data_IF_320132285239
#
_entry.id   IF_320132285239
#
_cell.length_a   1.000
_cell.length_b   1.000
_cell.length_c   1.000
_cell.angle_alpha   90.00
_cell.angle_beta   90.00
_cell.angle_gamma   90.00
#
_symmetry.space_group_name_H-M   'P 1'
#
loop_
_entity.id
_entity.type
_entity.pdbx_description
1 polymer ?
#
# COMPACT_ATOMS: atom_id res chain seq x y z
N UNK A 1 -6.63 -0.93 11.18
CA UNK A 1 -5.39 -1.03 11.72
C UNK A 1 -5.76 0.52 12.07
N UNK A 2 -5.35 0.60 13.58
CA UNK A 2 -5.19 1.87 14.06
C UNK A 2 -4.46 2.58 14.21
N UNK A 3 -3.74 4.10 14.06
CA UNK A 3 -2.99 4.58 13.84
C UNK A 3 -2.41 4.59 15.48
N UNK A 4 -0.60 4.51 15.67
CA UNK A 4 -0.77 4.36 16.78
C UNK A 4 -0.75 5.17 18.15
N UNK A 5 -0.62 6.78 17.40
CA UNK A 5 -0.61 8.00 18.21
C UNK A 5 -1.78 9.01 17.51
N UNK A 6 -2.92 8.72 16.78
CA UNK A 6 -3.99 9.16 16.67
C UNK A 6 -4.95 8.38 16.64
N UNK A 7 -6.46 9.51 17.25
CA UNK A 7 -7.64 8.51 17.26
C UNK A 7 -8.63 7.99 15.42
N UNK A 8 -7.69 7.07 14.95
CA UNK A 8 -8.55 6.87 13.18
C UNK A 8 -7.51 5.87 12.79
N UNK A 9 -8.23 5.37 11.80
CA UNK A 9 -7.40 4.02 11.21
C UNK A 9 -5.89 4.95 10.44
N UNK A 10 -5.52 3.72 9.55
CA UNK A 10 -4.40 4.14 9.00
C UNK A 10 -4.78 4.25 7.65
N UNK A 11 -4.10 5.03 6.90
CA UNK A 11 -4.57 5.72 5.65
C UNK A 11 -4.14 5.06 4.45
N UNK A 12 -4.47 5.03 3.52
CA UNK A 12 -4.08 4.67 2.25
C UNK A 12 -2.92 4.39 2.02
N UNK A 13 -2.12 5.82 2.18
CA UNK A 13 -1.06 5.95 2.13
C UNK A 13 0.44 5.13 2.71
N UNK A 14 -0.43 4.87 4.34
CA UNK A 14 0.60 4.99 5.37
C UNK A 14 0.36 3.17 5.03
N UNK A 15 -0.50 2.23 4.37
CA UNK A 15 -0.60 0.97 4.21
C UNK A 15 0.39 0.67 3.25
N UNK A 16 0.47 1.46 2.29
CA UNK A 16 1.54 1.77 0.90
C UNK A 16 2.55 2.02 1.67
N UNK A 17 3.06 2.35 2.18
CA UNK A 17 4.29 2.62 2.69
C UNK A 17 5.23 1.29 3.29
N UNK A 18 3.75 0.84 4.56
CA UNK A 18 3.89 -1.02 4.73
C UNK A 18 4.61 -1.79 4.08
N UNK A 19 3.57 -1.61 2.88
CA UNK A 19 4.08 -2.52 1.65
C UNK A 19 5.14 -2.40 0.94
N UNK A 20 5.89 -0.79 1.13
CA UNK A 20 7.14 -0.70 0.51
C UNK A 20 6.83 -0.04 -1.02
N UNK A 21 5.70 0.34 -1.19
CA UNK A 21 5.68 1.13 -1.91
C UNK A 21 6.29 2.65 -2.73
N UNK A 22 6.39 3.22 -3.14
CA UNK A 22 7.16 4.30 -3.40
C UNK A 22 6.17 5.60 -3.24
N UNK A 23 6.20 6.29 -2.88
CA UNK A 23 5.51 7.79 -2.25
C UNK A 23 4.62 8.22 -3.33
N UNK A 24 5.28 8.05 -4.51
CA UNK A 24 5.06 9.01 -5.96
C UNK A 24 3.74 7.90 -6.58
N UNK A 25 3.69 6.59 -6.28
CA UNK A 25 2.99 5.69 -6.82
C UNK A 25 1.51 5.94 -6.70
N UNK A 26 1.07 6.02 -7.56
CA UNK A 26 -1.10 6.05 -7.60
C UNK A 26 -1.82 5.08 -7.75
N UNK A 27 -2.40 5.05 -6.69
CA UNK A 27 -3.69 4.18 -6.64
C UNK A 27 -4.75 4.60 -7.25
N UNK A 28 -5.87 4.11 -8.06
CA UNK A 28 -6.76 4.45 -8.71
C UNK A 28 -7.92 3.39 -8.18
N UNK A 29 -9.52 3.86 -7.91
CA UNK A 29 -10.60 3.61 -8.00
C UNK A 29 -11.73 3.98 -8.94
N UNK A 30 -12.46 3.53 -9.36
CA UNK A 30 -13.75 4.34 -10.01
C UNK A 30 -14.64 5.20 -9.45
N UNK A 31 -14.40 5.19 -8.26
CA UNK A 31 -15.79 5.82 -7.36
C UNK A 31 -14.63 6.74 -6.10
N UNK A 32 -13.21 7.02 -5.90
CA UNK A 32 -12.24 6.95 -5.03
C UNK A 32 -12.78 6.54 -3.93
N UNK A 33 -12.75 5.45 -3.68
CA UNK A 33 -12.91 4.06 -2.30
C UNK A 33 -11.77 3.61 -2.42
N UNK A 34 -11.34 4.63 -0.99
CA UNK A 34 -10.67 4.50 0.14
C UNK A 34 -10.37 2.61 0.00
N UNK A 35 -11.59 1.81 0.25
CA UNK A 35 -11.54 0.56 0.54
C UNK A 35 -11.07 -0.37 -0.79
N UNK A 36 -10.91 0.01 -1.90
CA UNK A 36 -10.78 -0.81 -3.04
C UNK A 36 -9.32 0.09 -3.06
N UNK A 37 -8.94 0.82 -3.33
CA UNK A 37 -7.09 1.25 -2.43
C UNK A 37 -6.30 0.45 -1.47
N UNK A 38 -7.12 0.40 -0.07
CA UNK A 38 -7.28 -0.60 0.58
C UNK A 38 -6.76 -2.55 0.17
N UNK A 39 -7.51 -2.34 -0.26
CA UNK A 39 -7.75 -3.87 -1.07
C UNK A 39 -6.45 -3.87 -2.64
N UNK A 40 -6.21 -3.37 -3.28
CA UNK A 40 -5.38 -3.22 -4.01
C UNK A 40 -3.67 -3.52 -3.23
N UNK A 41 -3.55 -2.33 -2.17
CA UNK A 41 -2.26 -2.62 -1.50
C UNK A 41 -1.97 -3.81 -0.55
N UNK A 42 -3.47 -4.24 -0.14
CA UNK A 42 -3.51 -5.41 0.60
C UNK A 42 -2.61 -7.07 -0.04
N UNK A 43 -3.69 -6.33 -1.52
CA UNK A 43 -3.12 -7.98 -1.88
C UNK A 43 -2.09 -8.34 -3.15
N UNK A 44 -1.54 -6.76 -3.23
CA UNK A 44 -0.30 -6.56 -4.06
C UNK A 44 1.23 -7.73 -3.35
N UNK A 45 2.08 -7.47 -4.12
CA UNK A 45 3.44 -8.12 -3.81
C UNK A 45 3.91 -7.10 -3.27
N UNK A 46 5.01 -7.15 -1.83
CA UNK A 46 5.90 -5.69 -1.76
C UNK A 46 6.37 -5.55 -2.93
N UNK A 47 7.22 -3.96 -3.49
CA UNK A 47 7.99 -4.16 -4.22
C UNK A 47 9.06 -4.34 -3.69
N UNK A 48 9.80 -4.33 -2.79
CA UNK A 48 11.36 -4.55 -2.17
C UNK A 48 11.41 -6.22 -2.38
N UNK A 49 10.23 -6.96 -1.84
CA UNK A 49 10.58 -8.31 -2.47
C UNK A 49 10.13 -8.77 -3.66
N UNK A 50 9.13 -8.51 -4.38
CA UNK A 50 9.67 -8.24 -6.33
C UNK A 50 10.65 -8.07 -7.06
N UNK A 51 11.65 -6.80 -6.73
CA UNK A 51 12.75 -6.37 -7.07
C UNK A 51 13.55 -7.81 -6.32
N UNK A 52 13.71 -7.71 -5.28
CA UNK A 52 14.97 -8.73 -4.54
C UNK A 52 15.06 -10.20 -5.35
N UNK A 53 13.71 -11.13 -5.64
CA UNK A 53 13.08 -11.68 -6.87
C UNK A 53 13.90 -11.49 -7.88
N UNK A 54 13.38 -10.63 -8.86
CA UNK A 54 13.50 -10.13 -10.16
C UNK A 54 15.46 -9.96 -10.28
N UNK A 55 16.32 -10.00 -9.49
CA UNK A 55 17.85 -9.91 -9.32
C UNK A 55 18.44 -11.60 -9.36
N UNK A 56 17.70 -12.37 -8.61
CA UNK A 56 17.72 -13.93 -8.62
C UNK A 56 17.62 -14.30 -10.04
N UNK A 57 16.61 -14.09 -11.10
CA UNK A 57 16.40 -14.54 -12.04
C UNK A 57 17.61 -14.07 -13.26
#
# INVERSE_FOLDING_TARGET
>A
VVHPNQRRLLTVRECARAQGFPDKFRFYSDRDDTKDMHRQIGNAVPPPLAYALGRLL
#
